data_IF_490472471684
#
_entry.id   IF_490472471684
#
_cell.length_a   1.000
_cell.length_b   1.000
_cell.length_c   1.000
_cell.angle_alpha   90.00
_cell.angle_beta   90.00
_cell.angle_gamma   90.00
#
_symmetry.space_group_name_H-M   'P 1'
#
loop_
_entity.id
_entity.type
_entity.pdbx_description
1 polymer ?
#
# COMPACT_ATOMS: atom_id res chain seq x y z
N UNK A 1 9.50 -1.58 -9.62
CA UNK A 1 8.08 -2.70 -9.60
C UNK A 1 6.52 -1.73 -8.75
N UNK A 2 5.75 -1.74 -9.16
CA UNK A 2 4.43 -1.15 -9.29
C UNK A 2 4.02 -0.99 -7.21
N UNK A 3 4.72 -2.75 -6.73
CA UNK A 3 4.51 -2.65 -5.43
C UNK A 3 5.47 -1.72 -4.24
N UNK A 4 6.97 -0.94 -5.06
CA UNK A 4 7.73 -0.42 -4.18
C UNK A 4 7.42 1.03 -4.40
N UNK A 5 6.68 1.94 -5.36
CA UNK A 5 5.58 2.58 -5.38
C UNK A 5 4.52 2.71 -4.91
N UNK A 6 3.73 1.65 -4.53
CA UNK A 6 2.98 1.28 -3.62
C UNK A 6 3.21 1.68 -2.26
N UNK A 7 4.37 0.94 -1.82
CA UNK A 7 5.13 1.36 -0.04
C UNK A 7 5.40 2.51 -0.06
N UNK A 8 6.22 3.25 -1.06
CA UNK A 8 6.46 4.85 -1.28
C UNK A 8 4.83 5.75 -0.59
N UNK A 9 3.95 5.31 -2.12
CA UNK A 9 2.68 5.95 -1.52
C UNK A 9 1.97 5.81 0.04
N UNK A 10 1.61 4.87 0.75
CA UNK A 10 1.05 4.36 1.64
C UNK A 10 2.35 4.91 2.77
N UNK A 11 3.50 5.29 2.37
CA UNK A 11 4.38 6.49 3.74
C UNK A 11 3.78 7.41 3.75
N UNK A 12 3.68 7.84 2.73
CA UNK A 12 3.12 9.51 2.57
C UNK A 12 1.73 9.41 3.01
N UNK A 13 0.67 8.11 3.66
CA UNK A 13 -0.78 8.23 3.74
C UNK A 13 -1.42 7.58 3.35
N UNK A 14 -1.18 7.59 1.85
CA UNK A 14 -2.30 7.69 1.13
C UNK A 14 -3.29 6.19 1.03
N UNK A 15 -4.23 6.46 0.79
CA UNK A 15 -5.40 5.10 0.98
C UNK A 15 -4.87 3.70 0.51
N UNK A 16 -5.38 2.63 0.58
CA UNK A 16 -5.28 1.66 -0.54
C UNK A 16 -5.82 1.95 -1.54
N UNK A 17 -7.16 2.24 -1.35
CA UNK A 17 -7.87 2.14 -2.81
C UNK A 17 -7.02 3.27 -3.56
N UNK A 18 -6.80 4.19 -2.83
CA UNK A 18 -6.59 5.56 -4.02
C UNK A 18 -4.92 4.92 -5.08
N UNK A 19 -4.06 4.32 -3.97
CA UNK A 19 -3.16 3.49 -4.55
C UNK A 19 -3.45 3.04 -5.35
N UNK A 20 -4.62 1.55 -5.44
CA UNK A 20 -5.09 0.58 -6.31
C UNK A 20 -5.31 1.10 -7.76
N UNK A 21 -5.68 2.45 -7.59
CA UNK A 21 -6.49 3.22 -8.67
C UNK A 21 -5.41 3.64 -9.65
N UNK A 22 -4.52 4.60 -8.69
CA UNK A 22 -3.25 5.17 -9.27
C UNK A 22 -2.18 4.38 -10.03
N UNK A 23 -2.02 3.35 -9.39
CA UNK A 23 -0.86 2.10 -10.08
C UNK A 23 -1.72 1.23 -11.31
N UNK A 24 -2.48 1.02 -11.46
CA UNK A 24 -3.48 0.26 -12.41
C UNK A 24 -3.39 -1.30 -12.19
N UNK A 25 -3.84 -1.03 -10.52
CA UNK A 25 -4.51 -2.65 -9.95
C UNK A 25 -5.75 -2.40 -10.15
N UNK A 26 -6.41 -3.81 -10.40
CA UNK A 26 -7.32 -3.96 -10.91
C UNK A 26 -8.92 -3.36 -9.77
N UNK A 27 -8.36 -3.32 -8.85
CA UNK A 27 -8.91 -3.54 -7.37
C UNK A 27 -8.31 -3.28 -5.91
N UNK A 28 -8.27 -2.93 -4.72
CA UNK A 28 -7.69 -2.87 -3.60
C UNK A 28 -7.13 -4.12 -3.05
N UNK A 29 -7.99 -5.43 -3.72
CA UNK A 29 -8.08 -6.98 -2.88
C UNK A 29 -6.63 -7.43 -3.79
N UNK A 30 -6.29 -6.88 -5.31
CA UNK A 30 -5.16 -7.25 -6.21
C UNK A 30 -4.15 -6.60 -5.19
N UNK A 31 -4.19 -5.05 -5.13
CA UNK A 31 -2.78 -4.88 -4.31
C UNK A 31 -2.50 -5.34 -3.40
N UNK A 32 -3.58 -6.03 -2.19
CA UNK A 32 -3.25 -6.09 -1.14
C UNK A 32 -3.04 -7.62 -1.19
N UNK A 33 -2.95 -8.31 -2.10
CA UNK A 33 -2.88 -9.97 -1.60
C UNK A 33 -1.03 -9.72 -2.78
N UNK A 34 -0.79 -8.80 -3.65
CA UNK A 34 0.34 -8.75 -4.05
C UNK A 34 1.81 -8.10 -3.17
N UNK A 35 0.79 -6.97 -2.46
CA UNK A 35 1.89 -6.18 -1.30
C UNK A 35 1.89 -7.13 -0.29
N UNK A 36 0.98 -8.25 -0.08
CA UNK A 36 1.38 -9.13 1.55
C UNK A 36 1.95 -9.97 1.29
N UNK A 37 2.05 -10.00 -0.30
CA UNK A 37 3.42 -11.09 -0.55
C UNK A 37 4.87 -10.60 -0.77
N UNK A 38 4.85 -9.35 -1.23
CA UNK A 38 6.42 -8.63 -0.63
C UNK A 38 6.45 -8.49 1.08
N UNK A 39 5.66 -7.80 1.40
CA UNK A 39 5.91 -7.05 2.99
C UNK A 39 4.96 -7.89 3.96
N UNK A 40 4.55 -9.25 3.81
CA UNK A 40 4.46 -10.05 4.90
C UNK A 40 2.68 -9.23 5.36
N UNK A 41 2.41 -8.20 5.42
CA UNK A 41 1.15 -7.36 5.55
C UNK A 41 0.33 -6.41 4.66
N UNK A 42 -0.63 -6.43 5.04
CA UNK A 42 -1.75 -5.44 3.66
C UNK A 42 -1.25 -4.06 3.88
N UNK A 43 -1.78 -3.51 2.91
CA UNK A 43 -1.02 -2.43 2.39
C UNK A 43 -1.74 -1.03 3.42
N UNK A 44 -3.12 -1.67 4.14
CA UNK A 44 -3.78 -0.70 5.51
C UNK A 44 -3.18 -0.70 6.42
N UNK A 45 -2.69 -1.60 6.92
CA UNK A 45 -1.70 -2.22 8.23
C UNK A 45 -0.18 -1.87 7.75
N UNK A 46 0.21 -1.34 6.98
CA UNK A 46 1.25 -1.10 6.51
C UNK A 46 1.60 0.31 6.47
N UNK A 47 0.09 0.62 5.93
CA UNK A 47 0.10 2.39 6.29
C UNK A 47 0.23 3.11 7.81
N UNK A 48 -1.10 2.38 8.69
CA UNK A 48 -1.20 2.51 10.12
C UNK A 48 -0.30 2.59 10.89
N UNK A 49 0.99 1.40 10.28
CA UNK A 49 2.14 1.14 11.20
C UNK A 49 3.30 2.49 10.87
N UNK A 50 2.88 3.05 9.64
CA UNK A 50 4.05 3.89 8.73
C UNK A 50 3.54 5.63 9.32
N UNK A 51 2.01 5.52 9.68
CA UNK A 51 1.51 7.29 10.74
C UNK A 51 1.94 7.28 12.16
N UNK A 52 2.13 6.13 12.83
CA UNK A 52 1.91 6.18 13.73
C UNK A 52 3.83 6.16 14.31
N UNK A 53 5.04 6.40 13.24
CA UNK A 53 6.19 6.75 13.38
C UNK A 53 6.57 8.26 12.91
N UNK A 54 5.86 8.69 12.53
CA UNK A 54 6.04 10.74 12.07
C UNK A 54 4.53 11.42 13.03
N UNK A 55 5.06 11.41 14.01
CA UNK A 55 4.48 12.77 14.97
C UNK A 55 4.12 14.26 14.10
#
# INVERSE_FOLDING_TARGET
SSIGTAQALLKKGCLPLQVATQLGFADQSHLSRQFKKVYGVGPGAYRAASAHKHP
#
